data_IF_064820889182
#
_entry.id   IF_064820889182
#
_cell.length_a   1.000
_cell.length_b   1.000
_cell.length_c   1.000
_cell.angle_alpha   90.00
_cell.angle_beta   90.00
_cell.angle_gamma   90.00
#
_symmetry.space_group_name_H-M   'P 1'
#
loop_
_entity.id
_entity.type
_entity.pdbx_description
1 polymer ?
#
# COMPACT_ATOMS: atom_id res chain seq x y z
N UNK A 1 -20.30 -4.91 -27.75
CA UNK A 1 -18.51 -4.75 -27.82
C UNK A 1 -18.53 -3.72 -27.45
N UNK A 2 -19.02 -2.12 -27.83
CA UNK A 2 -19.07 -1.50 -26.67
C UNK A 2 -18.85 -0.64 -25.46
N UNK A 3 -19.82 -1.46 -24.92
CA UNK A 3 -20.57 -1.51 -23.69
C UNK A 3 -19.05 -2.48 -22.51
N UNK A 4 -18.98 -3.39 -23.34
CA UNK A 4 -17.53 -4.59 -22.54
C UNK A 4 -16.54 -3.69 -22.52
N UNK A 5 -15.55 -2.71 -23.59
CA UNK A 5 -15.02 -1.90 -23.70
C UNK A 5 -14.91 -0.92 -22.77
N UNK A 6 -15.97 -0.18 -22.45
CA UNK A 6 -16.45 0.99 -21.46
C UNK A 6 -16.11 0.11 -20.38
N UNK A 7 -16.34 -1.07 -19.35
CA UNK A 7 -16.71 -1.88 -18.67
C UNK A 7 -15.12 -2.05 -18.09
N UNK A 8 -14.21 -2.39 -19.04
CA UNK A 8 -12.96 -2.80 -18.87
C UNK A 8 -12.28 -1.67 -18.64
N UNK A 9 -12.28 -0.52 -19.47
CA UNK A 9 -11.87 0.13 -18.78
C UNK A 9 -12.33 1.35 -17.48
N UNK A 10 -13.61 0.97 -16.96
CA UNK A 10 -13.53 1.28 -15.93
C UNK A 10 -13.21 0.38 -14.84
N UNK A 11 -13.30 -0.53 -15.22
CA UNK A 11 -12.50 -1.51 -13.93
C UNK A 11 -10.94 -1.28 -13.79
N UNK A 12 -10.58 -0.75 -14.72
CA UNK A 12 -9.25 -0.57 -14.72
C UNK A 12 -8.57 0.83 -14.12
N UNK A 13 -9.56 2.01 -14.10
CA UNK A 13 -9.82 2.74 -13.73
C UNK A 13 -9.85 2.95 -12.16
N UNK A 14 -10.47 2.02 -11.54
CA UNK A 14 -11.02 1.79 -10.38
C UNK A 14 -10.01 0.71 -9.50
N UNK A 15 -9.24 0.23 -10.25
CA UNK A 15 -8.41 -0.76 -9.52
C UNK A 15 -7.63 -0.02 -8.94
N UNK A 16 -6.94 -0.18 -7.56
CA UNK A 16 -5.79 -0.14 -6.83
C UNK A 16 -4.78 -1.04 -6.46
N UNK A 17 -4.14 -1.02 -6.12
CA UNK A 17 -2.84 -1.98 -5.58
C UNK A 17 -2.54 -2.18 -4.41
N UNK A 18 -2.43 -3.19 -3.28
CA UNK A 18 -1.78 -3.09 -1.90
C UNK A 18 -0.95 -3.85 -1.75
N UNK A 19 -0.16 -3.66 -1.07
CA UNK A 19 0.76 -5.04 -0.60
C UNK A 19 1.17 -4.96 0.61
N UNK A 20 1.15 -6.15 2.05
CA UNK A 20 1.72 -5.82 3.39
C UNK A 20 1.98 -6.81 3.37
N UNK A 21 3.55 -6.82 3.69
CA UNK A 21 4.53 -7.72 3.67
C UNK A 21 5.93 -7.34 4.76
N UNK A 22 6.81 -8.36 4.99
CA UNK A 22 8.15 -7.80 5.65
C UNK A 22 8.83 -6.93 5.00
N UNK A 23 9.81 -6.42 5.59
CA UNK A 23 10.72 -5.24 4.93
C UNK A 23 11.46 -5.70 3.96
N UNK A 24 11.94 -7.24 4.83
CA UNK A 24 13.16 -8.14 4.16
C UNK A 24 12.17 -8.91 2.76
N UNK A 25 11.28 -9.43 2.43
CA UNK A 25 10.34 -9.99 1.88
C UNK A 25 9.94 -8.58 0.65
N UNK A 26 9.85 -7.61 1.11
CA UNK A 26 9.72 -6.24 -0.24
C UNK A 26 10.77 -6.32 -0.92
N UNK A 27 12.12 -5.47 -0.12
CA UNK A 27 13.49 -5.92 -0.66
C UNK A 27 13.65 -6.99 -1.41
N UNK A 28 12.91 -8.18 -1.16
CA UNK A 28 13.39 -9.40 -2.19
C UNK A 28 12.85 -9.24 -3.71
N UNK A 29 11.20 -8.92 -3.03
CA UNK A 29 10.82 -8.40 -4.74
C UNK A 29 11.03 -7.52 -5.28
N UNK A 30 11.96 -6.27 -4.75
CA UNK A 30 12.60 -4.97 -5.55
C UNK A 30 11.45 -3.94 -5.53
N UNK A 31 10.60 -3.98 -4.34
CA UNK A 31 9.21 -3.18 -4.15
C UNK A 31 9.86 -2.24 -3.12
N UNK A 32 10.96 -2.56 -2.53
CA UNK A 32 11.89 -1.30 -1.54
C UNK A 32 12.95 -1.62 -1.82
N UNK A 33 14.18 -0.67 -1.52
CA UNK A 33 15.29 0.04 -2.37
C UNK A 33 15.82 0.67 -0.71
N UNK A 34 16.98 0.42 -0.12
CA UNK A 34 18.05 1.57 0.58
C UNK A 34 18.57 2.09 -0.16
N UNK A 35 18.85 3.29 0.29
CA UNK A 35 19.05 4.62 -0.93
C UNK A 35 20.32 5.66 0.51
N UNK A 36 21.04 5.96 0.27
CA UNK A 36 22.05 6.74 1.21
C UNK A 36 23.16 6.03 2.05
N UNK A 37 24.23 6.68 3.09
CA UNK A 37 24.99 6.11 4.17
C UNK A 37 25.79 5.76 3.52
N UNK A 38 27.09 5.96 4.66
CA UNK A 38 28.14 4.95 4.10
C UNK A 38 28.45 4.05 5.39
N UNK A 39 28.75 2.96 4.84
CA UNK A 39 29.08 1.62 5.14
C UNK A 39 27.56 1.24 6.18
N UNK A 40 26.66 1.03 5.67
CA UNK A 40 25.39 1.06 6.58
C UNK A 40 24.67 1.87 7.52
N UNK A 41 25.17 2.86 7.69
CA UNK A 41 24.79 4.37 8.77
C UNK A 41 24.00 5.07 7.86
N UNK A 42 23.04 5.47 8.49
CA UNK A 42 21.91 6.14 7.67
C UNK A 42 21.14 5.93 6.47
N UNK A 43 20.83 4.69 5.87
CA UNK A 43 20.52 4.00 5.57
C UNK A 43 18.86 4.18 5.47
N UNK A 44 18.26 4.64 4.70
CA UNK A 44 16.46 4.87 4.35
C UNK A 44 16.21 4.20 3.43
N UNK A 45 14.81 3.09 3.95
CA UNK A 45 14.02 2.87 3.02
C UNK A 45 13.13 3.00 2.56
N UNK A 46 12.86 3.43 0.91
CA UNK A 46 12.18 3.68 -0.32
C UNK A 46 11.48 2.58 -1.22
N UNK A 47 10.57 3.14 -1.41
CA UNK A 47 10.16 2.88 -2.60
C UNK A 47 10.86 2.32 -3.95
N UNK A 48 10.64 1.28 -4.70
CA UNK A 48 11.77 1.24 -6.00
C UNK A 48 11.31 2.40 -6.90
N UNK A 49 12.29 2.80 -7.95
CA UNK A 49 11.43 3.24 -9.05
C UNK A 49 11.07 2.40 -9.85
N UNK A 50 9.87 2.24 -10.22
CA UNK A 50 9.33 1.06 -11.42
C UNK A 50 9.00 0.02 -11.16
N UNK A 51 8.77 -0.42 -9.75
CA UNK A 51 8.58 -1.57 -9.07
C UNK A 51 7.41 -2.11 -9.97
N UNK A 52 7.70 -3.71 -10.06
CA UNK A 52 6.66 -4.36 -10.75
C UNK A 52 4.82 -4.65 -9.15
N UNK A 53 3.89 -4.41 -9.91
CA UNK A 53 2.71 -4.60 -8.98
C UNK A 53 1.73 -5.86 -9.13
N UNK A 54 2.56 -6.72 -9.92
CA UNK A 54 1.80 -7.94 -10.24
C UNK A 54 2.20 -8.56 -8.66
N UNK A 55 2.59 -8.56 -7.95
CA UNK A 55 2.73 -9.45 -6.23
C UNK A 55 1.93 -8.66 -5.37
N UNK A 56 0.78 -7.45 -6.08
CA UNK A 56 0.17 -6.84 -4.96
C UNK A 56 -1.12 -7.29 -5.34
N UNK A 57 -2.02 -7.29 -4.49
CA UNK A 57 -3.27 -7.32 -3.91
C UNK A 57 -4.15 -6.55 -4.97
N UNK A 58 -5.62 -6.78 -5.72
CA UNK A 58 -5.90 -5.70 -6.00
C UNK A 58 -7.42 -5.09 -5.28
N UNK A 59 -7.44 -3.89 -5.27
CA UNK A 59 -8.52 -3.10 -4.21
C UNK A 59 -9.57 -2.34 -5.29
N UNK A 60 -10.76 -2.29 -4.82
CA UNK A 60 -11.42 -1.13 -5.79
C UNK A 60 -11.68 0.02 -5.25
N UNK A 61 -11.01 1.33 -5.53
CA UNK A 61 -11.00 1.90 -5.29
C UNK A 61 -11.98 2.56 -4.65
N UNK A 62 -13.14 2.66 -5.30
CA UNK A 62 -14.57 3.23 -5.04
C UNK A 62 -15.17 2.27 -4.04
N UNK A 63 -15.20 1.42 -3.61
CA UNK A 63 -15.73 0.98 -2.19
C UNK A 63 -14.86 0.29 -1.38
N UNK A 64 -13.38 -0.57 -1.05
CA UNK A 64 -12.41 0.00 -0.42
C UNK A 64 -11.97 0.72 0.62
N UNK A 65 -13.22 0.43 1.98
CA UNK A 65 -12.77 1.76 2.52
C UNK A 65 -12.02 0.86 4.38
N UNK A 66 -11.75 -0.24 4.15
CA UNK A 66 -11.11 -1.02 5.29
C UNK A 66 -10.19 -1.87 4.44
N UNK A 67 -8.78 -1.84 5.05
CA UNK A 67 -8.05 -2.80 4.53
C UNK A 67 -7.40 -3.41 6.27
N UNK A 68 -7.58 -5.03 6.23
CA UNK A 68 -7.21 -5.65 7.07
C UNK A 68 -5.79 -5.82 7.50
N UNK A 69 -5.11 -6.13 8.24
CA UNK A 69 -3.54 -5.71 8.83
C UNK A 69 -3.00 -6.67 9.71
N UNK A 70 -2.72 -8.10 9.17
CA UNK A 70 -1.98 -9.04 10.52
C UNK A 70 -1.07 -9.06 11.20
N UNK A 71 -1.04 -7.83 11.88
CA UNK A 71 0.07 -6.95 12.98
C UNK A 71 -0.50 -6.18 13.73
N UNK A 72 -0.22 -5.93 14.83
CA UNK A 72 -0.32 -4.72 15.78
C UNK A 72 0.12 -3.43 15.14
N UNK A 73 -1.23 -2.39 15.19
CA UNK A 73 -0.95 -1.35 14.78
C UNK A 73 0.27 -0.53 14.58
N UNK A 74 0.64 -0.65 15.81
CA UNK A 74 2.82 -0.16 16.43
C UNK A 74 3.77 -0.93 15.40
N UNK A 75 3.33 -1.83 14.94
CA UNK A 75 4.13 -2.46 14.40
C UNK A 75 4.02 -2.29 12.29
N UNK A 76 3.08 -1.85 12.07
CA UNK A 76 2.84 -1.29 11.25
C UNK A 76 3.61 0.21 10.64
N UNK A 77 4.23 0.31 9.54
CA UNK A 77 4.66 1.11 9.08
C UNK A 77 4.00 1.27 7.24
N UNK A 78 3.81 2.43 6.91
CA UNK A 78 3.23 2.75 5.55
C UNK A 78 4.20 3.50 4.91
N UNK A 79 4.64 3.02 3.65
CA UNK A 79 5.70 3.55 3.15
C UNK A 79 5.43 4.14 1.76
N UNK A 80 4.38 4.14 1.20
CA UNK A 80 3.53 4.96 0.08
C UNK A 80 2.80 6.54 0.98
N UNK A 81 3.56 7.35 -0.12
CA UNK A 81 3.10 8.70 0.37
C UNK A 81 1.71 9.06 0.21
N UNK A 82 0.63 8.57 1.27
CA UNK A 82 -0.29 9.14 1.36
C UNK A 82 -0.79 10.05 1.88
N UNK A 83 -1.72 10.97 1.65
CA UNK A 83 -2.22 12.17 2.72
C UNK A 83 -3.07 11.91 4.14
N UNK A 84 -2.25 11.94 5.26
CA UNK A 84 -2.60 11.44 6.14
C UNK A 84 -4.03 11.83 6.85
N UNK A 85 -4.75 12.81 6.79
CA UNK A 85 -5.83 13.18 7.21
C UNK A 85 -7.09 11.77 5.88
N UNK A 86 -6.49 11.39 4.73
CA UNK A 86 -7.29 10.22 4.29
C UNK A 86 -7.64 9.19 4.61
N UNK A 87 -6.85 8.69 5.73
CA UNK A 87 -7.02 7.12 6.43
C UNK A 87 -6.52 7.51 7.86
N UNK A 88 -7.06 6.25 8.66
CA UNK A 88 -6.29 6.24 9.57
C UNK A 88 -5.58 4.66 10.18
N UNK A 89 -5.08 4.26 10.97
CA UNK A 89 -4.74 2.76 11.24
C UNK A 89 -5.24 2.87 12.93
N UNK A 90 -6.23 1.69 13.32
CA UNK A 90 -7.03 1.20 14.27
C UNK A 90 -6.86 -0.19 14.38
N UNK A 91 -6.13 -0.23 16.17
CA UNK A 91 -5.70 -1.10 16.27
C UNK A 91 -7.45 -2.13 16.77
N UNK A 92 -7.26 -3.26 15.81
CA UNK A 92 -8.59 -4.32 16.15
C UNK A 92 -8.58 -4.93 17.77
N UNK A 93 -7.12 -5.64 17.97
CA UNK A 93 -6.69 -6.57 19.26
C UNK A 93 -4.94 -6.13 19.12
N UNK A 94 -4.38 -6.97 20.00
CA UNK A 94 -2.94 -6.98 20.16
C UNK A 94 -1.96 -7.65 19.21
N UNK A 95 -2.98 -8.37 18.29
CA UNK A 95 -2.32 -8.90 16.94
C UNK A 95 -2.86 -8.08 15.68
N UNK A 96 -3.55 -7.51 15.48
CA UNK A 96 -4.17 -7.41 14.25
C UNK A 96 -4.75 -5.62 14.58
N UNK A 97 -4.15 -5.26 13.07
CA UNK A 97 -4.57 -3.63 12.95
C UNK A 97 -5.76 -3.76 11.27
N UNK A 98 -6.47 -2.20 11.11
CA UNK A 98 -6.72 -2.11 10.20
C UNK A 98 -6.79 -0.83 9.53
N UNK A 99 -6.32 -0.82 7.96
CA UNK A 99 -6.12 0.79 7.39
C UNK A 99 -7.77 1.10 7.38
N UNK A 100 -8.35 2.08 8.01
CA UNK A 100 -9.61 2.59 7.42
C UNK A 100 -9.04 4.32 7.09
N UNK A 101 -9.57 3.92 5.45
CA UNK A 101 -9.97 4.55 4.09
C UNK A 101 -10.94 5.90 5.18
N UNK A 102 -10.45 6.91 5.39
CA UNK A 102 -11.68 8.13 5.32
C UNK A 102 -12.37 9.08 4.26
N UNK A 103 -11.35 9.11 3.39
CA UNK A 103 -11.46 9.72 2.03
C UNK A 103 -10.74 8.91 0.76
N UNK A 104 -11.45 8.43 0.10
CA UNK A 104 -11.10 7.50 -0.76
C UNK A 104 -10.88 7.99 -1.55
N UNK A 105 -11.25 9.22 -2.48
CA UNK A 105 -10.44 9.89 -3.64
C UNK A 105 -9.25 10.54 -3.18
N UNK A 106 -9.16 11.21 -1.86
CA UNK A 106 -7.45 11.72 -1.79
C UNK A 106 -6.68 10.47 -1.61
N UNK A 107 -6.74 9.22 -0.97
CA UNK A 107 -6.23 8.42 -0.35
C UNK A 107 -5.58 7.37 -1.48
N UNK A 108 -6.70 7.51 -2.72
CA UNK A 108 -5.93 6.44 -3.89
C UNK A 108 -5.92 7.71 -5.16
N UNK A 109 -5.58 8.83 -4.80
CA UNK A 109 -4.62 9.63 -5.87
C UNK A 109 -3.20 9.07 -6.06
N UNK A 110 -2.99 8.47 -5.09
CA UNK A 110 -1.87 6.76 -5.64
C UNK A 110 -2.60 6.08 -5.47
N UNK A 111 -2.37 5.58 -6.42
CA UNK A 111 -3.01 4.16 -6.91
C UNK A 111 -2.23 2.84 -6.58
N UNK A 112 -1.67 2.88 -5.45
CA UNK A 112 -0.75 1.61 -4.66
C UNK A 112 -0.90 2.27 -3.27
N UNK A 113 -0.52 0.88 -2.34
CA UNK A 113 -0.41 1.61 -1.30
C UNK A 113 0.46 -0.05 -0.69
N UNK A 114 1.80 0.70 0.16
CA UNK A 114 2.39 -0.49 0.71
C UNK A 114 3.01 -0.64 1.49
N UNK A 115 2.77 -1.17 2.55
CA UNK A 115 2.58 -1.26 4.29
C UNK A 115 3.63 -2.49 4.56
N UNK A 116 4.69 -2.02 5.62
CA UNK A 116 5.63 -2.71 5.97
C UNK A 116 5.13 -3.34 7.47
N UNK A 117 5.27 -4.44 7.86
CA UNK A 117 4.65 -5.10 9.22
C UNK A 117 6.22 -5.25 9.33
N UNK A 118 6.11 -5.51 11.03
CA UNK A 118 7.14 -5.79 11.87
C UNK A 118 7.35 -6.90 12.08
#
# INVERSE_FOLDING_TARGET
EKDALIARQAAELNTGYYIISTEKDLKEKGILVEKGGFLGIGKTTRLADGFDTSPFLLADVATTERIAIAANVKDVKIISSHHPDSYRLVAQDDAHGTLEILDPREFWKLRYLVIVTK
#
